data_IF_449336397423
#
_entry.id   IF_449336397423
#
_cell.length_a   1.000
_cell.length_b   1.000
_cell.length_c   1.000
_cell.angle_alpha   90.00
_cell.angle_beta   90.00
_cell.angle_gamma   90.00
#
_symmetry.space_group_name_H-M   'P 1'
#
loop_
_entity.id
_entity.type
_entity.pdbx_description
1 polymer ?
#
# COMPACT_ATOMS: atom_id res chain seq x y z
N UNK A 1 0.55 7.01 -18.60
CA UNK A 1 0.80 7.83 -17.36
C UNK A 1 1.80 6.56 -16.98
N UNK A 2 2.52 7.64 -16.14
CA UNK A 2 3.62 6.82 -14.88
C UNK A 2 2.62 6.00 -13.54
N UNK A 3 2.86 4.58 -13.18
CA UNK A 3 1.98 4.41 -12.47
C UNK A 3 2.71 4.81 -11.08
N UNK A 4 3.41 5.39 -10.61
CA UNK A 4 3.37 6.02 -9.55
C UNK A 4 2.51 7.29 -9.73
N UNK A 5 2.12 8.20 -10.51
CA UNK A 5 1.60 9.19 -10.53
C UNK A 5 -0.15 8.61 -10.73
N UNK A 6 -0.28 7.68 -11.00
CA UNK A 6 -1.76 6.47 -11.17
C UNK A 6 -2.25 6.70 -10.12
N UNK A 7 -1.15 5.77 -9.29
CA UNK A 7 -1.30 5.42 -7.86
C UNK A 7 -1.55 7.17 -6.67
N UNK A 8 -1.02 8.23 -7.19
CA UNK A 8 -0.92 9.07 -6.43
C UNK A 8 -2.68 9.89 -6.49
N UNK A 9 -2.57 9.94 -7.89
CA UNK A 9 -3.80 10.64 -7.69
C UNK A 9 -5.28 9.82 -7.76
N UNK A 10 -5.09 8.49 -7.68
CA UNK A 10 -5.88 7.17 -6.48
C UNK A 10 -6.39 7.81 -5.44
N UNK A 11 -5.11 7.70 -4.53
CA UNK A 11 -4.94 7.96 -3.21
C UNK A 11 -5.30 9.62 -2.92
N UNK A 12 -5.18 10.69 -3.42
CA UNK A 12 -5.82 12.21 -3.33
C UNK A 12 -6.87 11.97 -4.10
N UNK A 13 -7.43 11.15 -4.21
CA UNK A 13 -9.04 10.89 -4.76
C UNK A 13 -9.81 10.40 -3.32
N UNK A 14 -9.30 9.62 -2.57
CA UNK A 14 -10.04 9.00 -1.63
C UNK A 14 -10.11 9.89 -0.29
N UNK A 15 -11.48 9.75 0.02
CA UNK A 15 -11.53 10.39 1.63
C UNK A 15 -10.56 10.21 2.43
N UNK A 16 -9.91 11.32 3.82
CA UNK A 16 -9.13 11.21 4.50
C UNK A 16 -9.49 10.20 5.51
N UNK A 17 -10.45 9.56 5.76
CA UNK A 17 -10.78 8.47 6.49
C UNK A 17 -10.48 7.57 6.13
N UNK A 18 -10.35 6.89 4.61
CA UNK A 18 -9.44 5.64 4.46
C UNK A 18 -8.59 4.86 5.16
N UNK A 19 -8.95 3.67 5.43
CA UNK A 19 -8.04 2.61 6.01
C UNK A 19 -7.01 2.02 5.03
N UNK A 20 -6.97 1.10 4.18
CA UNK A 20 -6.88 0.40 3.70
C UNK A 20 -7.59 0.34 2.39
N UNK A 21 -6.42 0.13 1.00
CA UNK A 21 -7.30 -0.28 -0.17
C UNK A 21 -6.42 -1.19 -0.90
N UNK A 22 -7.32 -2.27 -1.26
CA UNK A 22 -6.44 -2.86 -2.55
C UNK A 22 -6.43 -2.91 -4.27
N UNK A 23 -5.03 -3.20 -4.88
CA UNK A 23 -4.72 -2.27 -6.15
C UNK A 23 -4.49 -3.91 -6.66
N UNK A 24 -4.64 -4.23 -7.74
CA UNK A 24 -3.95 -5.15 -8.83
C UNK A 24 -3.24 -4.44 -9.48
N UNK A 25 -1.92 -5.03 -9.81
CA UNK A 25 -0.90 -4.42 -11.04
C UNK A 25 -0.97 -5.44 -11.86
N UNK A 26 -0.49 -4.97 -13.14
CA UNK A 26 -0.37 -5.94 -14.77
C UNK A 26 0.73 -4.99 -15.26
N UNK A 27 1.75 -5.92 -15.54
CA UNK A 27 2.88 -5.13 -16.23
C UNK A 27 2.54 -5.55 -17.45
N UNK A 28 3.14 -4.96 -18.80
CA UNK A 28 2.85 -5.18 -20.09
C UNK A 28 3.56 -6.06 -20.64
N UNK A 29 4.88 -5.73 -20.19
CA UNK A 29 5.93 -6.99 -21.00
C UNK A 29 6.16 -8.07 -19.62
N UNK A 30 5.17 -9.01 -19.18
CA UNK A 30 5.73 -11.09 -18.92
C UNK A 30 7.24 -11.37 -18.83
N UNK A 31 7.86 -10.88 -19.52
CA UNK A 31 9.42 -11.85 -19.66
C UNK A 31 9.71 -10.25 -18.63
N UNK A 32 9.61 -9.24 -18.04
CA UNK A 32 10.25 -8.66 -17.06
C UNK A 32 9.39 -9.02 -15.55
N UNK A 33 8.61 -10.16 -15.16
CA UNK A 33 8.15 -10.03 -14.26
C UNK A 33 8.81 -10.51 -13.20
N UNK A 34 9.96 -11.43 -13.20
CA UNK A 34 10.78 -11.25 -12.22
C UNK A 34 11.97 -10.25 -11.76
N UNK A 35 12.00 -9.31 -12.74
CA UNK A 35 12.37 -8.06 -12.19
C UNK A 35 11.46 -7.29 -11.35
N UNK A 36 10.59 -7.34 -12.40
CA UNK A 36 9.14 -6.14 -11.36
C UNK A 36 8.98 -6.71 -9.91
N UNK A 37 9.01 -8.09 -9.69
CA UNK A 37 8.71 -8.72 -8.69
C UNK A 37 9.82 -8.45 -7.69
N UNK A 38 11.19 -7.95 -8.17
CA UNK A 38 12.09 -7.69 -6.85
C UNK A 38 12.10 -6.29 -6.44
N UNK A 39 11.51 -5.65 -7.44
CA UNK A 39 11.20 -4.51 -7.13
C UNK A 39 10.05 -3.87 -6.05
N UNK A 40 9.12 -4.66 -6.95
CA UNK A 40 7.93 -4.98 -5.37
C UNK A 40 7.52 -5.75 -4.48
N UNK A 41 9.25 -6.25 -4.06
CA UNK A 41 9.08 -7.22 -2.51
C UNK A 41 9.44 -5.54 -1.83
N UNK A 42 9.73 -4.25 -1.88
CA UNK A 42 9.78 -3.30 -0.69
C UNK A 42 8.21 -3.29 -0.49
N UNK A 43 7.49 -3.14 -1.27
CA UNK A 43 5.92 -2.95 -0.73
C UNK A 43 4.97 -4.10 -0.20
N UNK A 44 5.57 -5.47 -0.16
CA UNK A 44 5.18 -6.77 -0.10
C UNK A 44 3.95 -6.95 -1.06
N UNK A 45 4.10 -6.96 -2.40
CA UNK A 45 3.18 -7.43 -3.65
C UNK A 45 2.87 -8.57 -3.34
N UNK A 46 1.94 -9.67 -3.52
CA UNK A 46 1.15 -10.41 -3.40
C UNK A 46 1.46 -10.88 -4.71
N UNK A 47 2.20 -12.27 -5.27
CA UNK A 47 1.54 -12.84 -6.62
C UNK A 47 0.47 -13.44 -6.69
N UNK A 48 -0.38 -13.23 -7.73
CA UNK A 48 -0.98 -14.30 -8.47
C UNK A 48 -0.88 -15.41 -8.53
N UNK A 49 -1.28 -16.56 -8.62
CA UNK A 49 -1.08 -17.89 -9.22
C UNK A 49 -1.43 -18.02 -10.49
N UNK A 50 -2.83 -17.81 -10.78
CA UNK A 50 -3.42 -17.48 -12.10
C UNK A 50 -4.41 -16.35 -12.26
N UNK A 51 -4.07 -15.58 -12.80
CA UNK A 51 -4.87 -14.33 -12.92
C UNK A 51 -4.54 -13.69 -13.95
N UNK A 52 -5.44 -12.95 -14.55
CA UNK A 52 -5.19 -12.01 -15.55
C UNK A 52 -4.01 -10.75 -14.93
N UNK A 53 -4.22 -10.82 -13.35
CA UNK A 53 -3.25 -9.68 -12.71
C UNK A 53 -2.04 -10.18 -12.38
N UNK A 54 -1.36 -9.73 -12.21
CA UNK A 54 0.30 -10.02 -11.68
C UNK A 54 0.59 -10.17 -10.02
N UNK A 55 0.17 -8.82 -9.30
CA UNK A 55 0.04 -8.94 -8.07
C UNK A 55 -1.26 -8.07 -7.49
N UNK A 56 -1.03 -8.67 -6.50
CA UNK A 56 -2.53 -7.54 -5.25
C UNK A 56 -1.41 -6.70 -4.31
N UNK A 57 -1.70 -5.69 -4.52
CA UNK A 57 -0.95 -4.21 -3.56
C UNK A 57 -1.90 -4.20 -2.50
N UNK A 58 -1.49 -4.38 -1.03
CA UNK A 58 -2.39 -3.59 -0.16
C UNK A 58 -1.64 -2.62 0.61
N UNK A 59 -2.49 -1.50 0.58
CA UNK A 59 -1.97 -0.38 0.80
C UNK A 59 -2.41 -0.01 2.51
N UNK A 60 -2.09 0.55 3.09
CA UNK A 60 -2.51 0.88 4.63
C UNK A 60 -2.31 2.86 4.67
N UNK A 61 -3.47 3.21 5.32
CA UNK A 61 -3.05 5.13 5.25
C UNK A 61 -1.97 4.99 6.08
N UNK A 62 -3.06 5.65 7.11
CA UNK A 62 -1.89 5.97 8.56
C UNK A 62 -2.06 4.69 9.76
N UNK A 63 -2.71 3.91 9.65
CA UNK A 63 -2.46 2.37 10.52
C UNK A 63 -2.71 1.08 9.15
N UNK A 64 -2.40 0.22 10.07
CA UNK A 64 -3.24 -1.35 9.42
C UNK A 64 -1.92 -2.29 9.26
N UNK A 65 -2.28 -3.10 8.72
CA UNK A 65 -0.94 -4.41 8.56
C UNK A 65 -0.45 -4.39 6.71
N UNK A 66 -0.53 -3.29 6.45
CA UNK A 66 -0.17 -3.59 4.30
C UNK A 66 1.41 -2.12 4.81
N UNK A 67 0.99 -2.25 3.59
CA UNK A 67 2.54 -1.55 3.42
C UNK A 67 1.96 -0.04 3.43
N UNK A 68 2.85 0.81 3.78
CA UNK A 68 2.57 1.99 3.94
C UNK A 68 2.53 2.87 2.16
N UNK A 69 1.18 4.00 2.24
CA UNK A 69 0.99 4.48 0.56
C UNK A 69 2.48 5.20 0.53
N UNK A 70 3.45 5.92 0.98
CA UNK A 70 5.02 6.24 0.46
C UNK A 70 5.36 5.14 0.15
N UNK A 71 5.44 3.84 0.51
CA UNK A 71 6.61 2.87 0.46
C UNK A 71 5.68 2.32 -0.78
N UNK A 72 4.24 2.40 -1.02
CA UNK A 72 3.58 1.77 -2.47
C UNK A 72 3.86 2.72 -3.38
N UNK A 73 4.03 3.74 -3.24
CA UNK A 73 3.98 5.01 -4.25
C UNK A 73 5.95 4.78 -4.79
N UNK A 74 6.72 4.79 -3.78
CA UNK A 74 8.06 4.23 -4.13
C UNK A 74 8.70 2.98 -5.14
N UNK A 75 7.86 1.99 -4.23
CA UNK A 75 7.79 0.40 -5.60
C UNK A 75 7.40 1.04 -7.02
N UNK A 76 6.53 1.58 -7.09
CA UNK A 76 6.01 2.08 -8.49
C UNK A 76 6.91 2.87 -9.01
N UNK A 77 7.24 3.86 -8.39
CA UNK A 77 8.48 4.80 -8.95
C UNK A 77 9.54 3.77 -9.24
N UNK A 78 10.00 2.89 -8.53
CA UNK A 78 10.92 2.15 -8.81
C UNK A 78 10.86 1.24 -10.60
N UNK A 79 9.24 0.91 -10.68
CA UNK A 79 9.12 0.22 -11.87
C UNK A 79 9.11 1.33 -12.95
N UNK A 80 9.03 2.54 -12.83
CA UNK A 80 8.60 3.65 -13.48
C UNK A 80 10.34 4.02 -14.17
N UNK A 81 11.06 3.58 -13.09
CA UNK A 81 12.61 4.30 -13.53
C UNK A 81 13.36 3.15 -14.05
N UNK A 82 13.13 1.99 -14.09
CA UNK A 82 13.52 0.83 -14.88
C UNK A 82 12.70 0.56 -16.10
N UNK A 83 11.52 1.30 -16.26
CA UNK A 83 10.90 1.11 -17.63
C UNK A 83 9.51 0.19 -17.94
N UNK A 84 9.81 -0.25 -16.77
CA UNK A 84 8.99 -1.19 -16.72
C UNK A 84 7.32 -1.12 -16.59
N UNK A 85 6.86 -0.69 -18.20
CA UNK A 85 5.19 0.04 -17.82
C UNK A 85 3.92 -1.41 -17.59
N UNK A 86 2.95 -0.63 -17.33
CA UNK A 86 2.01 -1.80 -16.62
C UNK A 86 0.23 -1.06 -16.30
N UNK A 87 -0.25 -1.16 -15.75
CA UNK A 87 -1.55 -0.73 -15.54
C UNK A 87 -2.09 -1.21 -14.06
N UNK A 88 -2.93 -0.39 -12.95
CA UNK A 88 -3.41 -0.45 -11.87
C UNK A 88 -5.21 -0.41 -12.30
N UNK A 89 -5.52 -1.36 -11.29
CA UNK A 89 -6.97 -1.41 -10.97
C UNK A 89 -7.08 -1.16 -9.22
N UNK A 90 -8.13 -0.33 -9.08
CA UNK A 90 -8.50 -0.16 -7.69
C UNK A 90 -9.72 -1.13 -7.42
N UNK A 91 -9.77 -1.77 -6.41
CA UNK A 91 -10.78 -2.86 -6.33
C UNK A 91 -11.44 -2.67 -4.98
N UNK A 92 -10.80 -1.84 -3.82
CA UNK A 92 -11.74 -1.88 -2.66
C UNK A 92 -10.59 -1.09 -2.13
N UNK A 93 -11.74 0.02 -1.57
CA UNK A 93 -11.29 0.99 -0.64
C UNK A 93 -12.32 1.15 0.83
N UNK A 94 -11.76 0.45 1.87
CA UNK A 94 -12.49 0.81 3.27
C UNK A 94 -11.95 2.06 4.10
N UNK A 95 -13.31 2.43 4.39
CA UNK A 95 -13.00 3.81 5.28
C UNK A 95 -14.07 3.53 6.60
N UNK A 96 -14.08 4.76 7.33
CA UNK A 96 -14.99 4.65 8.78
C UNK A 96 -14.10 3.76 10.02
N UNK A 97 -12.85 2.73 9.48
CA UNK A 97 -12.79 2.37 10.79
C UNK A 97 -11.38 3.48 11.31
N UNK A 98 -11.45 2.60 12.83
CA UNK A 98 -10.52 3.57 13.88
C UNK A 98 -9.53 2.15 14.50
N UNK A 99 -8.62 3.18 14.51
CA UNK A 99 -7.08 2.12 14.80
C UNK A 99 -7.70 1.67 16.47
N UNK A 100 -7.57 -0.26 16.48
CA UNK A 100 -7.64 -0.29 17.77
C UNK A 100 -6.23 -0.83 18.51
N UNK A 101 -6.09 -0.09 19.58
CA UNK A 101 -4.90 0.41 20.32
C UNK A 101 -4.96 -1.14 21.53
N UNK A 102 -4.56 -2.47 21.57
CA UNK A 102 -5.23 -3.21 22.49
C UNK A 102 -4.13 -2.43 24.10
N UNK A 103 -5.01 -1.64 25.07
CA UNK A 103 -4.77 -1.16 26.25
C UNK A 103 -5.42 -1.94 27.47
N UNK A 104 -5.57 -3.11 27.24
CA UNK A 104 -6.06 -4.29 27.78
C UNK A 104 -4.87 -4.91 28.85
N UNK A 105 -4.64 -4.51 30.23
CA UNK A 105 -3.72 -5.43 31.16
C UNK A 105 -2.46 -4.40 30.97
N UNK A 106 -1.81 -3.23 30.19
CA UNK A 106 -1.15 -2.36 30.22
C UNK A 106 -0.98 -1.57 31.40
N UNK A 107 0.09 -0.90 32.01
CA UNK A 107 0.38 -0.47 33.20
C UNK A 107 -0.15 1.02 32.55
N UNK A 108 -0.34 2.30 33.65
CA UNK A 108 -0.68 3.66 33.17
C UNK A 108 0.69 4.41 32.62
N UNK A 109 1.82 3.97 32.92
CA UNK A 109 2.87 4.81 32.22
C UNK A 109 3.28 4.50 31.23
N UNK A 110 2.96 2.98 30.28
CA UNK A 110 2.69 3.21 29.23
C UNK A 110 1.87 3.83 28.36
N UNK A 111 0.55 4.15 29.17
CA UNK A 111 -0.72 4.83 28.10
C UNK A 111 -0.48 6.42 28.37
N UNK A 112 0.05 6.98 29.27
CA UNK A 112 0.88 8.34 29.85
C UNK A 112 1.91 8.40 28.44
N UNK A 113 2.98 7.48 28.12
CA UNK A 113 3.59 7.62 27.27
C UNK A 113 3.00 7.37 25.79
N UNK A 114 2.42 6.51 25.67
CA UNK A 114 1.62 6.61 24.52
C UNK A 114 0.31 8.02 23.92
N UNK A 115 -0.01 8.56 24.70
CA UNK A 115 -0.55 9.95 24.75
C UNK A 115 0.35 10.96 24.35
N UNK A 116 1.59 10.95 25.02
CA UNK A 116 2.54 11.57 24.67
C UNK A 116 3.20 11.72 23.46
N UNK A 117 3.33 10.40 22.93
CA UNK A 117 4.07 10.01 21.60
C UNK A 117 2.88 10.32 20.29
N UNK A 118 1.37 10.42 20.88
CA UNK A 118 0.47 10.68 19.83
C UNK A 118 0.50 12.25 19.45
N UNK A 119 1.03 13.28 20.60
CA UNK A 119 0.53 14.77 20.33
C UNK A 119 1.62 15.44 19.91
N UNK A 120 2.68 14.48 19.36
CA UNK A 120 3.48 15.44 18.11
C UNK A 120 3.63 15.04 16.63
#
# INVERSE_FOLDING_TARGET
MALADTFQQIVDSLPDDWTDLELDLRISDERRYVDAAVLLVTCNAQPYSKHDWHWRLLVAHRFGHAAAAPAVHAALGLLDDAGIEGELALREVRTGRVEVVQMWGRTESVREDFKRIRAQ
#
